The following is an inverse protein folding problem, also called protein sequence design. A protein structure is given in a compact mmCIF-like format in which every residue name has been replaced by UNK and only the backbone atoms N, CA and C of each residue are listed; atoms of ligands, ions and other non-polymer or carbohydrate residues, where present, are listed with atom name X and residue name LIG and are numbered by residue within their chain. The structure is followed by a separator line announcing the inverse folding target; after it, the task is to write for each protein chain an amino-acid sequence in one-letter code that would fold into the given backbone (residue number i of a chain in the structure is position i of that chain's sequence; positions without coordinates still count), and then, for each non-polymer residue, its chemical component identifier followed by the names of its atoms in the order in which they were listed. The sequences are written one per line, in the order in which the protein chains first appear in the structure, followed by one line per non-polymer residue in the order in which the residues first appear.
data_IF_508688094263
#
_entry.id   IF_508688094263
#
_cell.length_a   1.000
_cell.length_b   1.000
_cell.length_c   1.000
_cell.angle_alpha   90.00
_cell.angle_beta   90.00
_cell.angle_gamma   90.00
#
_symmetry.space_group_name_H-M   'P 1'
#
loop_
_entity.id
_entity.type
_entity.pdbx_description
1 polymer ?
#
# COMPACT_ATOMS: atom_id res chain seq x y z
N UNK A 1 58.70 -67.72 3.30
CA UNK A 1 59.94 -67.05 3.59
C UNK A 1 59.99 -65.85 4.02
N UNK A 2 60.47 -65.23 5.82
CA UNK A 2 60.52 -63.76 5.98
C UNK A 2 59.23 -63.45 5.95
N UNK A 3 58.59 -63.02 7.56
CA UNK A 3 57.90 -62.26 8.30
C UNK A 3 58.59 -60.64 8.43
N UNK A 4 57.92 -59.97 8.16
CA UNK A 4 58.46 -58.50 8.94
C UNK A 4 57.30 -57.96 9.41
N UNK A 5 57.24 -57.63 11.06
CA UNK A 5 56.28 -57.66 11.83
C UNK A 5 56.49 -55.96 11.68
N UNK A 6 55.71 -54.59 11.75
CA UNK A 6 56.02 -53.19 12.00
C UNK A 6 55.00 -53.07 12.62
N UNK A 7 55.06 -52.27 13.78
CA UNK A 7 54.17 -52.19 14.58
C UNK A 7 53.19 -50.64 14.52
N UNK A 8 52.27 -50.91 15.59
CA UNK A 8 51.12 -50.24 15.16
C UNK A 8 51.37 -49.05 16.32
N UNK A 9 51.62 -47.44 15.88
CA UNK A 9 51.40 -46.46 17.05
C UNK A 9 50.67 -45.72 16.90
N UNK A 10 49.65 -45.80 17.94
CA UNK A 10 48.45 -45.39 17.69
C UNK A 10 48.28 -43.58 17.61
N UNK A 11 47.95 -42.85 17.21
CA UNK A 11 47.52 -41.12 16.90
C UNK A 11 46.20 -41.31 17.07
N UNK A 12 45.96 -40.51 18.24
CA UNK A 12 44.87 -39.58 18.63
C UNK A 12 44.06 -38.39 17.89
N UNK A 13 43.78 -38.59 17.33
CA UNK A 13 42.67 -37.93 16.12
C UNK A 13 41.92 -37.24 17.27
N UNK A 14 42.63 -35.52 17.97
CA UNK A 14 41.09 -34.82 18.73
C UNK A 14 40.77 -33.80 17.63
N UNK A 15 39.46 -34.57 17.69
CA UNK A 15 38.52 -33.55 17.22
C UNK A 15 37.58 -32.43 17.10
N UNK A 16 39.22 -30.76 16.85
CA UNK A 16 38.56 -29.95 17.10
C UNK A 16 37.03 -29.58 16.78
N UNK A 17 35.80 -29.61 17.37
CA UNK A 17 34.73 -29.52 17.46
C UNK A 17 34.60 -27.59 17.16
N UNK A 18 35.00 -27.19 15.35
CA UNK A 18 34.45 -25.72 14.97
C UNK A 18 33.38 -25.01 15.14
N UNK A 19 32.88 -24.63 16.64
CA UNK A 19 31.68 -24.01 16.47
C UNK A 19 31.76 -22.87 15.39
N UNK A 20 31.01 -22.79 14.18
CA UNK A 20 30.91 -21.70 13.94
C UNK A 20 29.67 -20.90 14.53
N UNK A 21 30.22 -19.61 14.98
CA UNK A 21 29.38 -18.56 15.69
C UNK A 21 28.83 -18.26 14.10
N UNK A 22 27.54 -18.45 13.36
CA UNK A 22 26.86 -17.43 12.57
C UNK A 22 26.88 -16.03 13.27
N UNK A 23 27.50 -15.01 12.78
CA UNK A 23 27.79 -13.66 13.27
C UNK A 23 26.36 -12.92 12.76
N UNK A 24 24.99 -13.17 12.85
CA UNK A 24 24.33 -12.08 12.21
C UNK A 24 24.45 -11.18 11.70
N UNK A 25 25.13 -10.50 10.76
CA UNK A 25 24.95 -9.47 10.51
C UNK A 25 23.87 -8.21 10.42
N UNK A 26 23.24 -8.01 11.20
CA UNK A 26 22.44 -7.11 11.10
C UNK A 26 22.39 -5.94 9.90
N UNK A 27 21.48 -6.69 8.76
CA UNK A 27 21.45 -5.48 7.55
C UNK A 27 20.73 -4.97 7.93
N UNK A 28 21.68 -3.33 8.01
CA UNK A 28 21.34 -2.01 8.51
C UNK A 28 20.02 -1.43 7.37
N UNK A 29 20.11 -1.86 6.08
CA UNK A 29 19.19 -1.52 4.66
C UNK A 29 18.41 -2.32 4.71
N UNK A 30 17.68 -3.08 5.73
CA UNK A 30 16.48 -3.41 5.60
C UNK A 30 15.32 -2.50 6.15
N UNK A 31 14.39 -1.64 5.18
CA UNK A 31 13.62 -0.71 5.91
C UNK A 31 12.50 -1.47 6.91
N UNK A 32 12.85 -0.89 8.14
CA UNK A 32 12.11 -1.19 9.02
C UNK A 32 10.49 -1.43 8.80
N UNK A 33 10.10 -2.57 8.85
CA UNK A 33 8.85 -2.80 8.60
C UNK A 33 7.74 -2.13 9.61
N UNK A 34 6.75 -0.86 9.92
CA UNK A 34 6.04 -0.59 10.35
C UNK A 34 4.60 -1.28 10.27
N UNK A 35 4.28 -2.58 10.94
CA UNK A 35 3.59 -3.10 10.70
C UNK A 35 2.05 -1.86 11.23
N UNK A 36 1.44 -1.89 10.30
CA UNK A 36 0.13 -1.00 10.88
C UNK A 36 -0.37 -1.84 11.64
N UNK A 37 -1.11 -1.08 12.68
CA UNK A 37 -1.96 -1.25 13.51
C UNK A 37 -3.50 -1.92 13.09
N UNK A 38 -3.52 -3.46 13.58
CA UNK A 38 -4.67 -3.94 12.79
C UNK A 38 -6.16 -3.62 12.99
N UNK A 39 -5.98 -2.44 13.81
CA UNK A 39 -7.43 -2.02 14.03
C UNK A 39 -7.32 -0.51 13.63
N UNK A 40 -7.02 -0.08 12.77
CA UNK A 40 -6.80 1.28 12.25
C UNK A 40 -8.18 0.80 10.98
N UNK A 41 -9.36 1.21 10.98
CA UNK A 41 -10.45 1.19 9.95
C UNK A 41 -10.50 2.21 9.27
N UNK A 42 -8.92 2.28 8.25
CA UNK A 42 -9.14 3.94 7.72
C UNK A 42 -9.97 3.53 6.94
N UNK A 43 -10.63 4.94 6.72
CA UNK A 43 -11.97 4.91 5.70
C UNK A 43 -11.09 5.43 4.66
N UNK A 44 -11.74 4.19 3.70
CA UNK A 44 -11.11 5.03 1.96
C UNK A 44 -11.18 6.05 1.74
N UNK A 45 -10.19 6.97 0.99
CA UNK A 45 -9.94 8.08 0.53
C UNK A 45 -11.37 8.39 -0.39
N UNK A 46 -11.95 9.08 -0.31
CA UNK A 46 -13.15 9.25 -1.52
C UNK A 46 -12.71 10.13 -3.01
N UNK A 47 -12.50 9.47 -3.77
CA UNK A 47 -11.89 9.46 -5.39
C UNK A 47 -12.84 9.74 -5.84
N UNK A 48 -12.50 10.52 -7.67
CA UNK A 48 -13.45 10.33 -8.25
C UNK A 48 -13.15 9.10 -9.19
N UNK A 49 -13.66 8.28 -9.53
CA UNK A 49 -14.25 7.48 -10.85
C UNK A 49 -13.32 7.79 -12.10
N UNK A 50 -12.14 7.45 -12.86
CA UNK A 50 -11.90 7.18 -13.91
C UNK A 50 -11.99 6.02 -14.49
N UNK A 51 -11.79 5.48 -14.23
CA UNK A 51 -11.74 3.72 -15.25
C UNK A 51 -12.76 2.95 -14.21
N UNK A 52 -13.44 2.06 -14.55
CA UNK A 52 -14.34 1.02 -14.16
C UNK A 52 -14.48 -0.19 -15.55
N UNK A 53 -14.51 -1.19 -14.78
CA UNK A 53 -15.14 -2.00 -15.53
C UNK A 53 -15.56 -3.01 -14.45
N UNK A 54 -17.48 -3.14 -15.06
CA UNK A 54 -18.48 -3.24 -14.08
C UNK A 54 -19.09 -5.29 -14.36
N UNK A 55 -18.05 -5.40 -15.27
CA UNK A 55 -18.41 -6.92 -16.13
C UNK A 55 -20.22 -6.96 -16.57
N UNK A 56 -20.87 -6.24 -17.02
CA UNK A 56 -22.09 -6.21 -16.93
C UNK A 56 -22.76 -6.71 -17.77
N UNK A 57 -21.57 -6.68 -19.03
CA UNK A 57 -21.74 -7.12 -20.18
C UNK A 57 -22.40 -8.93 -20.90
N UNK A 58 -21.87 -9.11 -21.96
CA UNK A 58 -22.09 -10.56 -22.11
C UNK A 58 -20.89 -11.79 -22.61
N UNK A 59 -19.91 -10.71 -22.83
CA UNK A 59 -18.62 -11.05 -22.80
C UNK A 59 -17.35 -9.89 -22.39
N UNK A 60 -16.16 -10.51 -22.50
CA UNK A 60 -15.11 -9.72 -22.08
C UNK A 60 -14.91 -8.38 -22.85
N UNK A 61 -15.15 -6.99 -22.30
CA UNK A 61 -15.11 -5.85 -23.26
C UNK A 61 -13.72 -5.49 -23.52
N UNK A 62 -13.05 -5.74 -24.96
CA UNK A 62 -11.94 -5.55 -25.56
C UNK A 62 -11.44 -4.44 -25.77
N UNK A 63 -12.45 -3.23 -25.67
CA UNK A 63 -11.89 -1.76 -25.28
C UNK A 63 -11.01 -1.64 -24.22
N UNK A 64 -11.29 -2.42 -22.68
CA UNK A 64 -10.42 -2.71 -21.67
C UNK A 64 -9.68 -3.70 -21.42
N UNK A 65 -9.60 -4.49 -21.89
CA UNK A 65 -8.88 -5.97 -21.83
C UNK A 65 -8.44 -6.02 -23.23
N UNK A 66 -7.12 -6.92 -23.21
CA UNK A 66 -6.35 -8.04 -23.94
C UNK A 66 -6.85 -9.28 -23.18
N UNK A 67 -6.80 -10.28 -23.89
CA UNK A 67 -6.90 -11.36 -23.68
C UNK A 67 -5.55 -12.01 -23.44
N UNK A 68 -4.69 -12.88 -22.99
CA UNK A 68 -3.53 -13.42 -23.25
C UNK A 68 -3.63 -14.70 -23.53
N UNK A 69 -2.79 -15.18 -24.87
CA UNK A 69 -2.94 -16.40 -25.41
C UNK A 69 -1.73 -17.20 -26.01
N UNK A 70 -1.55 -17.92 -24.92
CA UNK A 70 -0.04 -19.11 -24.48
C UNK A 70 0.25 -19.24 -23.37
N UNK A 71 1.25 -20.08 -22.95
CA UNK A 71 2.41 -20.39 -22.05
C UNK A 71 2.89 -19.10 -21.36
N UNK A 72 2.50 -18.89 -20.36
CA UNK A 72 3.41 -17.78 -19.81
C UNK A 72 4.85 -17.51 -19.80
N UNK A 73 5.79 -18.94 -19.62
CA UNK A 73 6.89 -19.41 -20.04
C UNK A 73 7.70 -18.59 -18.77
N UNK A 74 7.16 -18.14 -17.46
CA UNK A 74 7.76 -17.68 -16.34
C UNK A 74 6.76 -18.43 -14.95
N UNK A 75 7.75 -18.46 -13.95
CA UNK A 75 7.76 -18.64 -12.62
C UNK A 75 7.13 -20.64 -12.21
N UNK A 76 7.76 -21.06 -13.24
CA UNK A 76 7.33 -22.55 -14.05
C UNK A 76 6.06 -23.19 -13.59
N UNK A 77 5.21 -21.72 -13.92
CA UNK A 77 3.80 -21.77 -14.07
C UNK A 77 3.21 -22.90 -15.37
N UNK A 78 2.02 -23.71 -14.94
CA UNK A 78 1.73 -25.36 -15.86
C UNK A 78 0.29 -24.90 -16.51
N UNK A 79 0.00 -23.74 -16.75
CA UNK A 79 -1.20 -23.42 -17.44
C UNK A 79 -0.69 -22.75 -18.74
N UNK A 80 -1.51 -23.08 -19.72
CA UNK A 80 -1.88 -22.27 -21.02
C UNK A 80 -3.01 -21.28 -21.09
N UNK A 81 -2.72 -20.31 -21.43
CA UNK A 81 -3.84 -18.86 -21.21
C UNK A 81 -4.68 -18.94 -22.76
N UNK A 82 -6.11 -18.81 -22.19
CA UNK A 82 -6.88 -18.73 -23.47
C UNK A 82 -8.16 -17.83 -23.19
N UNK A 83 -8.98 -16.88 -24.32
CA UNK A 83 -9.68 -16.91 -23.68
C UNK A 83 -11.39 -17.63 -23.89
N UNK A 84 -11.38 -18.65 -23.86
CA UNK A 84 -12.55 -19.85 -23.84
C UNK A 84 -12.05 -19.92 -21.69
N UNK A 85 -11.39 -19.48 -21.26
CA UNK A 85 -11.44 -19.62 -19.43
C UNK A 85 -11.55 -17.86 -19.17
N UNK A 86 -12.28 -16.99 -19.93
CA UNK A 86 -12.37 -15.88 -19.23
C UNK A 86 -14.06 -15.50 -19.58
N UNK A 87 -14.97 -16.20 -19.02
CA UNK A 87 -16.68 -15.81 -19.37
C UNK A 87 -17.00 -14.21 -18.84
N UNK A 88 -18.08 -13.89 -19.05
CA UNK A 88 -18.80 -11.90 -18.53
C UNK A 88 -20.38 -12.87 -18.49
N UNK A 89 -20.22 -13.18 -16.98
CA UNK A 89 -22.04 -12.81 -17.46
C UNK A 89 -22.70 -12.79 -16.50
N UNK A 90 -24.41 -11.97 -15.81
CA UNK A 90 -24.62 -12.16 -14.66
C UNK A 90 -23.50 -10.93 -13.92
N UNK A 91 -23.21 -9.91 -14.46
CA UNK A 91 -22.58 -8.77 -13.80
C UNK A 91 -20.86 -8.98 -13.51
N UNK A 92 -20.27 -10.16 -13.61
CA UNK A 92 -19.19 -10.93 -13.50
C UNK A 92 -18.59 -11.58 -14.23
N UNK A 93 -17.11 -11.02 -14.25
CA UNK A 93 -15.67 -12.22 -15.23
C UNK A 93 -15.65 -13.08 -14.19
N UNK A 94 -15.50 -14.08 -14.92
CA UNK A 94 -15.06 -15.43 -14.44
C UNK A 94 -14.15 -16.62 -14.88
N UNK A 95 -12.99 -15.98 -14.54
CA UNK A 95 -11.67 -17.09 -14.68
C UNK A 95 -11.77 -18.33 -14.08
N UNK A 96 -11.69 -19.00 -15.41
CA UNK A 96 -11.94 -20.36 -14.53
C UNK A 96 -10.58 -21.73 -15.07
N UNK A 97 -10.08 -22.21 -14.52
CA UNK A 97 -8.60 -23.04 -14.16
C UNK A 97 -9.15 -24.65 -14.50
N UNK A 98 -8.42 -25.04 -15.63
CA UNK A 98 -9.59 -26.29 -15.86
C UNK A 98 -8.21 -27.61 -16.32
N UNK A 99 -8.24 -28.67 -16.10
CA UNK A 99 -7.33 -29.97 -16.74
C UNK A 99 -7.74 -29.99 -17.85
N UNK A 100 -7.11 -29.38 -18.41
CA UNK A 100 -7.11 -29.56 -20.35
C UNK A 100 -5.90 -29.15 -21.02
N UNK A 101 -5.30 -30.37 -21.46
CA UNK A 101 -3.88 -30.22 -22.29
C UNK A 101 -3.97 -29.18 -23.85
N UNK A 102 -3.52 -28.05 -23.48
CA UNK A 102 -3.04 -27.12 -24.72
C UNK A 102 -2.36 -26.71 -25.20
N UNK A 103 -1.14 -26.29 -26.09
CA UNK A 103 0.05 -25.96 -26.31
C UNK A 103 0.92 -26.83 -25.58
N UNK A 104 1.01 -27.65 -25.29
CA UNK A 104 2.09 -29.10 -24.34
C UNK A 104 1.86 -28.33 -23.03
N UNK A 105 0.52 -27.00 -22.30
CA UNK A 105 0.63 -27.45 -21.00
C UNK A 105 -0.76 -28.34 -20.37
N UNK A 106 -0.37 -29.11 -19.56
CA UNK A 106 -1.48 -29.74 -18.48
C UNK A 106 -3.00 -28.94 -18.16
N UNK A 107 -3.15 -27.67 -18.41
CA UNK A 107 -4.16 -26.62 -17.61
C UNK A 107 -4.46 -25.91 -18.63
N UNK A 108 -5.22 -25.34 -18.55
CA UNK A 108 -6.29 -24.11 -19.05
C UNK A 108 -6.58 -22.80 -18.25
N UNK A 109 -6.03 -21.83 -18.26
CA UNK A 109 -6.49 -20.80 -17.41
C UNK A 109 -6.70 -19.48 -18.23
N UNK A 110 -6.88 -17.90 -17.76
CA UNK A 110 -7.17 -16.84 -18.66
C UNK A 110 -6.32 -15.97 -17.42
N UNK A 111 -5.56 -14.74 -18.47
CA UNK A 111 -4.98 -13.63 -17.78
C UNK A 111 -5.43 -12.78 -18.74
N UNK A 112 -6.15 -11.71 -18.00
CA UNK A 112 -6.46 -10.32 -18.85
C UNK A 112 -5.51 -9.19 -18.52
N UNK A 113 -5.47 -8.12 -19.38
CA UNK A 113 -4.63 -7.29 -18.77
C UNK A 113 -5.03 -6.09 -19.61
N UNK A 114 -4.70 -4.75 -19.37
CA UNK A 114 -5.40 -3.40 -19.45
C UNK A 114 -3.94 -2.73 -20.43
N UNK A 115 -2.55 -3.53 -20.32
CA UNK A 115 -1.50 -3.12 -21.32
C UNK A 115 -2.10 -2.28 -22.76
N UNK A 116 -1.77 -0.93 -22.72
CA UNK A 116 -2.19 -0.19 -23.86
C UNK A 116 -3.49 0.51 -24.17
N UNK A 117 -4.16 0.07 -23.45
CA UNK A 117 -5.33 0.58 -23.41
C UNK A 117 -5.81 1.59 -22.21
N UNK A 118 -5.12 1.23 -20.87
CA UNK A 118 -5.43 1.90 -19.45
C UNK A 118 -4.14 1.63 -19.00
N UNK A 119 -3.30 2.53 -18.43
CA UNK A 119 -2.45 2.42 -17.43
C UNK A 119 -2.17 3.63 -16.24
N UNK A 120 -2.67 3.59 -15.18
CA UNK A 120 -2.46 4.79 -14.43
C UNK A 120 -1.52 5.29 -13.58
N UNK A 121 -1.35 6.80 -13.49
CA UNK A 121 -0.12 6.24 -12.83
C UNK A 121 -1.05 7.25 -11.50
N UNK A 122 -0.60 6.82 -10.31
CA UNK A 122 -1.15 6.77 -8.57
C UNK A 122 -2.70 6.59 -8.95
N UNK A 123 -3.44 6.55 -7.39
CA UNK A 123 -4.46 6.51 -7.50
C UNK A 123 -5.07 5.47 -6.44
N UNK A 124 -6.62 5.37 -6.51
CA UNK A 124 -7.03 3.97 -5.68
C UNK A 124 -7.60 2.98 -7.06
N UNK A 125 -6.53 2.00 -6.85
CA UNK A 125 -7.12 0.55 -7.69
C UNK A 125 -7.40 -0.42 -6.45
N UNK A 126 -8.52 -0.86 -7.10
CA UNK A 126 -9.55 -1.82 -6.62
C UNK A 126 -10.54 -3.39 -7.25
N UNK A 127 -10.70 -3.76 -6.97
CA UNK A 127 -11.15 -4.84 -7.14
C UNK A 127 -12.14 -5.86 -6.33
N UNK A 128 -13.31 -5.89 -6.59
CA UNK A 128 -14.43 -6.78 -5.82
C UNK A 128 -13.88 -8.35 -6.24
N UNK A 129 -13.56 -9.44 -5.71
CA UNK A 129 -12.76 -10.72 -6.15
C UNK A 129 -13.06 -11.67 -5.06
N UNK A 130 -13.19 -12.75 -5.55
CA UNK A 130 -14.16 -14.39 -5.14
C UNK A 130 -12.92 -15.30 -5.05
N UNK A 131 -12.15 -16.14 -4.60
CA UNK A 131 -11.16 -16.77 -4.97
C UNK A 131 -11.48 -18.02 -4.93
N UNK A 132 -10.67 -19.04 -5.71
CA UNK A 132 -11.31 -20.84 -6.09
C UNK A 132 -11.02 -21.47 -4.58
N UNK A 133 -10.20 -21.07 -3.62
CA UNK A 133 -8.62 -21.39 -2.64
C UNK A 133 -9.04 -22.99 -2.70
N UNK A 134 -8.17 -23.69 -4.16
CA UNK A 134 -8.04 -24.91 -4.23
C UNK A 134 -6.50 -24.93 -4.29
N UNK A 135 -6.00 -25.85 -3.89
CA UNK A 135 -4.09 -26.61 -3.82
C UNK A 135 -3.91 -26.63 -5.44
N UNK A 136 -2.99 -25.40 -5.81
CA UNK A 136 -1.93 -25.21 -6.66
C UNK A 136 -2.66 -24.41 -7.65
N UNK A 137 -3.48 -23.57 -6.69
CA UNK A 137 -3.99 -22.57 -7.76
C UNK A 137 -3.28 -20.81 -6.86
N UNK A 138 -3.05 -20.47 -7.93
CA UNK A 138 -2.37 -19.15 -7.69
C UNK A 138 -3.46 -17.62 -8.48
N UNK A 139 -4.39 -17.23 -7.54
CA UNK A 139 -5.28 -16.09 -8.52
C UNK A 139 -4.28 -14.33 -7.97
N UNK A 140 -4.43 -13.94 -9.15
CA UNK A 140 -3.52 -12.59 -8.68
C UNK A 140 -4.46 -11.29 -9.11
N UNK A 141 -4.71 -10.32 -8.05
CA UNK A 141 -4.87 -9.24 -9.32
C UNK A 141 -3.59 -7.93 -8.69
N UNK A 142 -2.89 -7.19 -9.64
CA UNK A 142 -1.86 -7.11 -9.81
C UNK A 142 -1.55 -5.96 -11.00
N UNK A 143 -0.17 -5.21 -10.62
CA UNK A 143 0.13 -3.87 -11.63
C UNK A 143 1.60 -4.09 -12.47
N UNK A 144 1.79 -4.05 -13.21
CA UNK A 144 3.04 -4.05 -13.82
C UNK A 144 3.21 -2.77 -14.69
N UNK A 145 4.65 -2.51 -14.37
CA UNK A 145 4.96 -1.08 -14.86
C UNK A 145 4.94 -1.24 -16.48
N UNK A 146 4.28 0.12 -17.22
CA UNK A 146 4.03 -0.28 -18.40
C UNK A 146 5.12 0.14 -19.52
N UNK A 147 6.59 0.84 -18.89
CA UNK A 147 7.66 0.95 -19.32
C UNK A 147 8.12 -0.67 -19.88
N UNK A 148 7.59 -1.68 -19.60
CA UNK A 148 8.41 -3.52 -20.07
C UNK A 148 7.65 -3.41 -21.42
N UNK A 149 6.67 -2.60 -22.11
CA UNK A 149 6.25 -2.73 -23.37
C UNK A 149 7.40 -2.03 -24.13
N UNK A 150 8.16 -0.84 -23.66
CA UNK A 150 9.03 -0.02 -24.58
C UNK A 150 10.33 -0.49 -23.93
N UNK A 151 10.71 -1.60 -23.42
CA UNK A 151 12.34 -2.54 -23.22
C UNK A 151 12.40 -2.21 -21.76
N UNK A 152 11.83 -1.35 -21.30
CA UNK A 152 12.47 -2.02 -19.96
C UNK A 152 12.08 -3.02 -18.62
N UNK A 153 13.12 -3.87 -18.40
CA UNK A 153 13.01 -5.10 -18.38
C UNK A 153 12.59 -5.60 -16.79
N UNK A 154 11.80 -6.57 -16.62
CA UNK A 154 11.41 -6.81 -15.09
C UNK A 154 12.67 -7.18 -14.73
N UNK A 155 13.02 -6.88 -13.17
CA UNK A 155 12.11 -5.90 -12.64
C UNK A 155 12.19 -4.68 -12.58
N UNK A 156 13.11 -3.71 -13.26
CA UNK A 156 13.49 -1.97 -13.53
C UNK A 156 12.25 -1.59 -13.87
N UNK A 157 11.65 -2.50 -14.54
CA UNK A 157 10.05 -1.75 -14.95
C UNK A 157 8.75 -1.57 -13.34
N UNK A 158 8.75 -2.37 -12.38
CA UNK A 158 8.23 -2.43 -10.88
C UNK A 158 7.07 -3.45 -11.36
N UNK A 159 6.44 -4.04 -10.38
CA UNK A 159 5.10 -4.55 -10.15
C UNK A 159 4.81 -4.08 -8.52
N UNK A 160 3.34 -3.74 -8.96
CA UNK A 160 2.79 -3.82 -7.33
C UNK A 160 1.59 -5.03 -7.18
N UNK A 161 1.46 -5.81 -6.35
CA UNK A 161 0.56 -7.00 -6.47
C UNK A 161 -0.71 -6.27 -5.14
N UNK A 162 -1.23 -6.35 -5.67
CA UNK A 162 -2.51 -5.75 -4.80
C UNK A 162 -2.79 -6.69 -4.21
N UNK A 163 -3.31 -8.07 -5.07
CA UNK A 163 -3.75 -8.99 -4.14
C UNK A 163 -3.06 -10.55 -4.63
N UNK A 164 -2.25 -11.34 -3.87
CA UNK A 164 -2.13 -12.56 -4.17
C UNK A 164 -2.82 -13.67 -3.28
N UNK A 165 -2.98 -14.82 -3.34
CA UNK A 165 -3.57 -15.95 -2.57
C UNK A 165 -3.04 -17.17 -3.32
N UNK A 166 -2.63 -17.43 -2.45
CA UNK A 166 -1.83 -19.42 -3.04
C UNK A 166 -2.60 -20.50 -2.39
N UNK A 167 -2.91 -21.70 -3.35
CA UNK A 167 -3.46 -23.13 -2.09
C UNK A 167 -4.63 -22.73 -2.14
N UNK A 168 -4.99 -23.12 -0.65
CA UNK A 168 -5.99 -23.22 0.20
C UNK A 168 -5.85 -21.68 1.65
N UNK A 169 -5.04 -21.40 1.17
CA UNK A 169 -4.19 -20.38 2.58
C UNK A 169 -5.65 -19.62 2.43
N UNK A 170 -5.96 -18.53 3.78
CA UNK A 170 -6.86 -17.91 3.92
C UNK A 170 -5.15 -16.69 3.98
N UNK A 171 -4.71 -16.47 3.67
CA UNK A 171 -3.19 -15.57 3.51
C UNK A 171 -3.64 -14.55 2.43
N UNK A 172 -3.48 -13.41 2.28
CA UNK A 172 -3.84 -12.30 1.52
C UNK A 172 -2.26 -12.06 1.31
N UNK A 173 -1.53 -12.04 -0.20
CA UNK A 173 -0.53 -10.87 0.10
C UNK A 173 -0.60 -9.52 -0.59
N UNK A 174 0.36 -8.65 -0.36
CA UNK A 174 0.28 -7.41 -1.33
C UNK A 174 1.84 -7.36 -1.16
N UNK A 175 2.05 -7.04 -2.48
CA UNK A 175 4.05 -6.69 -2.29
C UNK A 175 4.34 -5.41 -3.36
N UNK A 176 5.34 -4.90 -3.43
CA UNK A 176 6.07 -4.26 -4.73
C UNK A 176 7.33 -5.09 -4.90
N UNK A 177 7.51 -4.90 -6.06
CA UNK A 177 8.91 -5.64 -7.14
C UNK A 177 9.82 -4.92 -7.32
N UNK A 178 10.89 -4.23 -7.43
CA UNK A 178 11.73 -3.31 -8.29
C UNK A 178 13.26 -3.83 -8.29
N UNK A 179 13.75 -3.10 -9.00
CA UNK A 179 14.85 -3.57 -9.46
C UNK A 179 16.26 -2.47 -7.97
N UNK A 180 16.99 -2.59 -7.59
CA UNK A 180 18.06 -2.38 -6.60
C UNK A 180 19.17 -0.96 -7.73
N UNK A 181 19.23 -0.15 -6.33
CA UNK A 181 20.26 1.00 -7.76
C UNK A 181 21.41 -0.11 -7.72
N UNK A 182 22.28 0.09 -9.17
CA UNK A 182 22.99 -0.07 -10.06
C UNK A 182 22.96 -1.19 -10.71
N UNK A 183 21.69 -1.79 -10.42
CA UNK A 183 21.84 -3.11 -11.64
C UNK A 183 20.08 -3.36 -11.85
N UNK A 184 20.02 -4.69 -12.32
CA UNK A 184 18.84 -5.37 -12.42
C UNK A 184 18.63 -6.84 -11.12
N UNK A 185 19.14 -6.19 -10.37
CA UNK A 185 18.97 -7.06 -9.10
C UNK A 185 17.39 -6.94 -8.38
N UNK A 186 16.85 -7.91 -8.58
CA UNK A 186 15.42 -7.80 -7.81
C UNK A 186 15.38 -7.53 -6.28
N UNK A 187 14.65 -7.09 -6.10
CA UNK A 187 14.00 -6.68 -4.36
C UNK A 187 12.60 -6.42 -4.31
N UNK A 188 12.48 -6.22 -3.04
CA UNK A 188 10.93 -6.46 -2.85
C UNK A 188 10.63 -5.87 -1.66
N UNK A 189 9.32 -5.62 -1.14
CA UNK A 189 8.31 -5.34 -0.03
C UNK A 189 7.21 -5.56 -0.15
N UNK A 190 6.25 -5.97 1.13
CA UNK A 190 4.94 -5.91 1.14
C UNK A 190 4.75 -6.73 2.35
N UNK A 191 3.38 -7.28 2.43
CA UNK A 191 2.95 -7.69 3.86
C UNK A 191 1.30 -8.73 3.87
N UNK A 192 0.99 -9.14 4.74
CA UNK A 192 -0.15 -9.76 4.10
C UNK A 192 -0.90 -9.77 5.32
N UNK A 193 -2.19 -10.07 5.01
CA UNK A 193 -3.33 -10.46 5.88
C UNK A 193 -4.27 -10.95 5.80
N UNK A 194 -5.19 -11.78 6.69
CA UNK A 194 -6.10 -13.09 6.20
C UNK A 194 -7.33 -12.58 6.35
N UNK A 195 -7.83 -13.79 5.08
CA UNK A 195 -9.73 -12.95 5.10
C UNK A 195 -10.52 -14.42 4.26
N UNK A 196 -11.66 -14.88 4.61
CA UNK A 196 -12.03 -15.88 4.00
C UNK A 196 -12.00 -15.79 2.33
N UNK A 197 -11.33 -16.95 1.61
CA UNK A 197 -11.23 -16.79 0.25
C UNK A 197 -12.78 -16.40 -0.71
N UNK A 198 -13.54 -17.30 0.07
CA UNK A 198 -14.74 -17.75 -0.82
C UNK A 198 -15.32 -16.80 -0.91
N UNK A 199 -15.55 -15.85 0.00
CA UNK A 199 -16.57 -14.61 -0.25
C UNK A 199 -16.07 -13.52 -1.58
N UNK A 200 -16.99 -12.85 -1.50
CA UNK A 200 -16.28 -11.45 -1.99
C UNK A 200 -15.57 -10.55 -1.43
N UNK A 201 -14.32 -10.13 -1.86
CA UNK A 201 -14.17 -9.11 -0.78
C UNK A 201 -13.45 -8.15 -2.00
N UNK A 202 -13.26 -6.64 -1.11
CA UNK A 202 -12.47 -5.55 -1.81
C UNK A 202 -10.84 -5.79 -1.82
N UNK A 203 -9.95 -5.86 -2.59
CA UNK A 203 -8.34 -5.66 -2.54
C UNK A 203 -8.16 -4.46 -3.01
N UNK A 204 -7.92 -3.70 -2.34
CA UNK A 204 -7.34 -2.35 -3.26
C UNK A 204 -5.98 -2.28 -2.48
N UNK A 205 -5.15 -0.71 -3.68
CA UNK A 205 -4.48 -0.25 -3.32
C UNK A 205 -4.64 1.23 -3.37
N UNK A 206 -3.99 2.09 -2.45
CA UNK A 206 -3.89 3.73 -2.39
C UNK A 206 -2.47 4.05 -2.75
N UNK A 207 -2.50 4.52 -3.72
CA UNK A 207 -0.82 4.55 -4.04
C UNK A 207 -0.78 6.51 -4.39
N UNK A 208 0.23 6.94 -4.33
CA UNK A 208 0.94 8.14 -4.51
C UNK A 208 1.90 8.37 -4.44
N UNK A 209 2.37 9.93 -4.74
CA UNK A 209 3.78 9.85 -4.74
C UNK A 209 4.80 9.72 -3.36
N UNK A 210 4.49 9.35 -2.92
CA UNK A 210 4.94 8.91 -1.17
C UNK A 210 4.79 7.52 -1.06
N UNK A 211 3.21 6.57 -1.18
CA UNK A 211 4.03 5.46 -0.32
C UNK A 211 2.95 4.67 -0.97
N UNK A 212 2.55 3.48 -1.61
CA UNK A 212 1.91 2.31 -1.70
C UNK A 212 1.24 1.93 -0.63
N UNK A 213 -0.49 2.02 -0.39
CA UNK A 213 -1.08 1.57 1.02
C UNK A 213 -2.26 -0.06 0.22
N UNK A 214 -1.81 -0.81 1.22
CA UNK A 214 -2.39 -2.08 0.30
C UNK A 214 -3.85 -2.39 1.38
N UNK A 215 -4.71 -2.54 0.94
CA UNK A 215 -6.08 -2.81 1.83
C UNK A 215 -6.83 -4.05 1.60
N UNK A 216 -7.64 -4.69 2.56
CA UNK A 216 -8.35 -5.70 1.82
C UNK A 216 -9.75 -5.41 3.22
N UNK A 217 -11.15 -5.26 2.64
CA UNK A 217 -12.62 -4.73 3.03
C UNK A 217 -12.05 -3.56 3.44
N UNK A 218 -11.47 -2.26 3.29
CA UNK A 218 -10.90 -1.16 3.78
C UNK A 218 -9.99 -0.88 4.68
N UNK A 219 -9.66 -2.16 5.23
CA UNK A 219 -9.12 -2.34 6.10
C UNK A 219 -7.44 -2.54 5.54
N UNK A 220 -6.67 -0.98 6.29
CA UNK A 220 -4.84 -0.84 6.15
C UNK A 220 -4.24 -1.98 6.60
N UNK A 221 -3.36 -2.74 5.58
CA UNK A 221 -2.34 -3.82 6.50
C UNK A 221 -0.86 -3.62 5.97
N UNK A 222 -0.83 -3.32 4.89
CA UNK A 222 0.57 -3.17 4.97
C UNK A 222 0.59 -1.24 4.26
N UNK A 223 1.78 -0.92 4.63
CA UNK A 223 2.46 0.64 3.58
C UNK A 223 4.04 0.72 3.02
N UNK A 224 3.69 0.61 1.73
CA UNK A 224 5.53 0.78 1.07
C UNK A 224 6.24 2.22 0.91
N UNK A 225 6.69 2.71 1.49
CA UNK A 225 7.41 4.35 1.05
C UNK A 225 8.10 4.24 -0.14
N UNK A 226 7.95 4.96 -0.72
CA UNK A 226 8.13 5.39 -1.91
C UNK A 226 8.51 6.90 -2.57
N UNK A 227 8.78 7.63 -1.27
CA UNK A 227 8.83 8.95 -1.35
C UNK A 227 10.39 9.39 -2.01
N UNK A 228 10.58 10.19 -2.58
CA UNK A 228 11.99 10.68 -3.23
C UNK A 228 12.94 9.35 -3.64
N UNK A 229 12.14 8.63 -4.45
CA UNK A 229 12.72 6.88 -5.47
C UNK A 229 13.43 6.70 -3.92
N UNK A 230 13.33 6.89 -2.79
CA UNK A 230 14.12 5.99 -1.44
C UNK A 230 14.20 4.92 -1.74
N UNK A 231 15.41 3.78 -1.63
CA UNK A 231 15.97 2.94 -2.41
C UNK A 231 15.88 2.17 -4.03
N UNK A 232 15.59 3.19 -4.39
CA UNK A 232 15.53 3.02 -5.67
C UNK A 232 14.23 2.76 -6.53
N UNK A 233 13.34 2.81 -5.40
CA UNK A 233 12.10 2.78 -6.17
C UNK A 233 11.27 4.05 -6.99
N UNK A 234 12.26 4.60 -7.95
CA UNK A 234 11.91 5.59 -9.06
C UNK A 234 10.78 4.62 -9.80
N UNK A 235 10.88 3.62 -10.25
CA UNK A 235 9.49 3.00 -10.77
C UNK A 235 7.97 3.31 -10.59
N UNK A 236 8.08 3.00 -9.05
CA UNK A 236 6.68 3.49 -8.73
C UNK A 236 5.99 4.68 -9.61
N UNK A 237 6.55 5.68 -9.78
CA UNK A 237 6.29 7.27 -10.21
C UNK A 237 5.73 7.09 -11.73
N UNK A 238 5.77 5.71 -12.43
CA UNK A 238 5.32 5.60 -13.72
C UNK A 238 4.20 5.30 -13.99
N UNK A 239 3.65 4.94 -15.18
CA UNK A 239 2.12 4.58 -15.55
C UNK A 239 2.72 2.74 -15.65
N UNK A 240 1.05 2.26 -14.43
CA UNK A 240 0.90 0.49 -14.33
C UNK A 240 -0.16 0.09 -15.15
N UNK A 241 0.00 -1.07 -15.73
CA UNK A 241 -1.13 -1.30 -16.09
C UNK A 241 -1.89 -2.54 -15.42
N UNK A 242 -2.92 -3.12 -15.30
CA UNK A 242 -4.00 -3.81 -14.79
C UNK A 242 -3.54 -5.10 -15.19
N UNK A 243 -3.84 -6.18 -14.18
CA UNK A 243 -3.76 -7.63 -14.13
C UNK A 243 -4.13 -8.38 -13.60
N UNK A 244 -5.01 -9.17 -14.61
CA UNK A 244 -5.78 -10.41 -13.78
C UNK A 244 -5.39 -11.34 -14.23
N UNK A 245 -5.17 -12.82 -13.52
CA UNK A 245 -5.02 -14.27 -13.84
C UNK A 245 -5.30 -15.03 -12.59
N UNK A 246 -5.16 -16.17 -13.02
CA UNK A 246 -5.26 -17.56 -12.26
C UNK A 246 -4.67 -18.65 -12.85
N UNK A 247 -3.34 -18.24 -11.78
CA UNK A 247 -2.18 -19.40 -12.62
C UNK A 247 -2.77 -20.59 -11.50
N UNK A 248 -1.89 -21.74 -12.37
CA UNK A 248 -1.79 -23.24 -11.85
C UNK A 248 -0.30 -24.00 -11.81
N UNK A 249 0.26 -24.10 -10.46
CA UNK A 249 1.24 -24.51 -10.09
C UNK A 249 2.37 -23.24 -10.47
N UNK A 250 3.12 -23.11 -10.21
CA UNK A 250 4.25 -22.48 -10.36
C UNK A 250 5.44 -22.11 -9.01
N UNK A 251 6.29 -21.33 -9.06
CA UNK A 251 7.21 -21.05 -7.86
C UNK A 251 6.49 -21.23 -6.48
N UNK A 252 5.50 -20.29 -6.26
CA UNK A 252 4.82 -19.64 -5.09
C UNK A 252 4.02 -20.83 -4.68
N UNK A 253 2.84 -21.33 -5.48
CA UNK A 253 2.28 -22.54 -4.67
C UNK A 253 2.55 -23.88 -5.28
N UNK A 254 3.96 -24.00 -5.45
CA UNK A 254 4.34 -24.77 -5.79
C UNK A 254 3.49 -25.85 -7.18
N UNK A 255 4.07 -27.29 -6.99
CA UNK A 255 3.61 -28.27 -8.00
C UNK A 255 2.42 -29.53 -7.45
N UNK A 256 2.09 -29.40 -6.89
CA UNK A 256 0.88 -30.10 -5.80
C UNK A 256 -0.46 -29.43 -6.37
N UNK A 257 -1.20 -30.16 -7.22
CA UNK A 257 -2.65 -30.28 -8.21
C UNK A 257 -3.39 -30.63 -7.56
N UNK A 258 -4.65 -29.87 -6.80
CA UNK A 258 -5.37 -30.86 -7.02
C UNK A 258 -6.13 -31.13 -8.15
N UNK A 259 -6.41 -31.95 -8.96
CA UNK A 259 -7.01 -32.13 -10.17
C UNK A 259 -8.73 -32.78 -9.73
N UNK A 260 -8.67 -32.86 -8.38
CA UNK A 260 -10.20 -33.55 -7.99
C UNK A 260 -11.01 -32.33 -7.95
N UNK A 261 -10.51 -31.01 -7.66
CA UNK A 261 -11.24 -30.29 -7.25
C UNK A 261 -11.36 -29.08 -8.47
N UNK A 262 -10.69 -29.09 -10.09
CA UNK A 262 -10.84 -28.51 -11.10
C UNK A 262 -12.17 -29.30 -11.79
N UNK A 263 -12.66 -27.98 -12.35
CA UNK A 263 -12.53 -26.94 -12.80
C UNK A 263 -12.54 -26.09 -11.81
N UNK A 264 -12.09 -25.12 -11.33
CA UNK A 264 -12.26 -24.15 -10.43
C UNK A 264 -12.15 -22.83 -11.17
N UNK A 265 -12.97 -21.56 -9.96
CA UNK A 265 -12.81 -20.15 -10.67
C UNK A 265 -12.26 -19.07 -10.13
N UNK A 266 -11.78 -18.21 -9.92
CA UNK A 266 -11.67 -16.60 -10.03
C UNK A 266 -12.97 -15.77 -9.90
N UNK A 267 -13.71 -15.24 -9.62
CA UNK A 267 -14.79 -14.17 -9.82
C UNK A 267 -14.32 -12.86 -10.07
N UNK A 268 -14.72 -12.19 -10.46
CA UNK A 268 -14.42 -10.67 -10.58
C UNK A 268 -15.80 -9.59 -10.48
N UNK A 269 -16.50 -8.81 -9.47
CA UNK A 269 -17.48 -8.32 -9.37
C UNK A 269 -17.15 -7.25 -9.95
N UNK A 270 -16.57 -6.02 -10.04
CA UNK A 270 -15.74 -5.15 -10.82
C UNK A 270 -14.50 -4.86 -10.59
N UNK A 271 -13.61 -4.39 -11.47
CA UNK A 271 -12.45 -3.40 -11.16
C UNK A 271 -12.94 -1.64 -11.28
N UNK A 272 -12.39 -1.25 -10.51
CA UNK A 272 -12.32 0.14 -10.70
C UNK A 272 -10.79 1.04 -9.99
N UNK A 273 -11.06 2.32 -10.53
CA UNK A 273 -10.04 3.03 -10.44
C UNK A 273 -10.18 4.38 -10.34
N UNK A 274 -10.31 4.94 -9.13
CA UNK A 274 -10.36 6.47 -8.95
C UNK A 274 -8.59 7.18 -8.57
N UNK A 275 -9.25 8.56 -8.97
CA UNK A 275 -8.51 9.87 -9.15
C UNK A 275 -8.02 9.92 -7.52
N UNK A 276 -7.24 10.16 -6.67
CA UNK A 276 -7.10 10.55 -5.58
C UNK A 276 -6.47 12.14 -5.26
N UNK A 277 -6.28 12.38 -6.26
CA UNK A 277 -5.55 14.30 -6.99
C UNK A 277 -6.65 15.14 -6.42
N UNK A 278 -8.11 14.42 -6.76
CA UNK A 278 -8.86 15.61 -6.35
C UNK A 278 -9.19 15.33 -4.94
N UNK A 279 -8.76 14.22 -4.15
CA UNK A 279 -9.21 14.50 -2.55
C UNK A 279 -7.89 15.49 -2.38
N UNK A 280 -7.91 16.14 -2.33
CA UNK A 280 -7.45 17.63 -1.60
C UNK A 280 -7.90 17.81 -0.23
N UNK A 281 -7.34 17.60 0.77
CA UNK A 281 -7.96 18.39 2.29
C UNK A 281 -9.53 19.54 1.58
N UNK A 282 -10.57 19.28 1.90
CA UNK A 282 -11.70 19.78 1.29
C UNK A 282 -11.16 21.30 1.30
N UNK A 283 -11.21 21.90 0.04
CA UNK A 283 -10.71 23.52 -0.14
C UNK A 283 -11.32 24.02 0.85
N UNK A 284 -12.84 23.92 1.34
CA UNK A 284 -13.42 24.52 2.56
C UNK A 284 -13.07 23.78 3.93
N UNK A 285 -12.73 24.22 4.68
CA UNK A 285 -12.10 23.50 5.89
C UNK A 285 -13.72 22.43 6.34
N UNK A 286 -13.41 21.83 7.13
CA UNK A 286 -14.35 21.20 7.54
C UNK A 286 -15.12 21.47 9.09
N UNK A 287 -15.73 22.85 9.07
CA UNK A 287 -16.39 23.22 9.57
C UNK A 287 -17.43 22.38 10.51
N UNK A 288 -17.64 22.71 11.86
CA UNK A 288 -18.64 21.93 12.87
C UNK A 288 -17.61 20.33 12.92
N UNK A 289 -16.91 19.99 12.19
CA UNK A 289 -16.42 18.44 12.25
C UNK A 289 -15.01 18.13 13.22
N UNK A 290 -15.35 17.59 13.71
CA UNK A 290 -13.93 16.81 14.58
C UNK A 290 -13.05 16.25 13.84
N UNK A 291 -11.67 16.71 14.10
CA UNK A 291 -10.66 15.89 13.46
C UNK A 291 -9.35 15.90 14.38
N UNK A 292 -8.66 14.95 13.96
CA UNK A 292 -7.39 14.89 14.60
C UNK A 292 -6.37 15.34 13.21
N UNK A 293 -5.10 15.97 14.01
CA UNK A 293 -3.54 16.13 13.18
C UNK A 293 -2.83 15.65 13.34
N UNK A 294 -1.87 15.29 12.13
CA UNK A 294 -1.01 13.98 12.21
C UNK A 294 0.47 15.01 11.92
N UNK A 295 1.49 14.77 12.77
CA UNK A 295 2.98 15.56 12.12
C UNK A 295 3.66 15.04 11.28
N UNK A 296 4.55 15.21 10.56
CA UNK A 296 5.64 14.52 9.43
C UNK A 296 6.05 13.30 10.49
N UNK A 297 6.20 13.40 11.78
CA UNK A 297 6.91 12.23 12.69
C UNK A 297 5.53 11.25 12.56
N UNK A 298 4.31 11.13 12.24
CA UNK A 298 3.56 10.34 12.09
C UNK A 298 2.98 10.07 13.71
N UNK A 299 3.28 11.35 14.24
CA UNK A 299 2.44 11.54 15.86
C UNK A 299 1.57 12.54 15.86
N UNK A 300 0.54 12.66 16.66
CA UNK A 300 -0.56 13.19 16.85
C UNK A 300 -0.04 14.17 17.33
N UNK A 301 -0.51 15.84 17.07
CA UNK A 301 -0.93 16.71 17.77
C UNK A 301 -1.91 16.78 19.09
N UNK A 302 -1.09 17.03 19.92
CA UNK A 302 -2.38 17.54 21.29
C UNK A 302 -2.22 18.85 21.89
N UNK A 303 -3.57 19.11 22.76
CA UNK A 303 -3.84 20.30 22.71
C UNK A 303 -3.55 20.63 24.23
N UNK A 304 -2.89 19.61 24.88
CA UNK A 304 -2.26 19.40 26.31
C UNK A 304 -3.32 19.69 27.19
N UNK A 305 -4.84 20.04 27.43
CA UNK A 305 -5.50 19.98 27.88
C UNK A 305 -5.73 21.57 28.36
N UNK A 306 -4.90 23.11 27.66
CA UNK A 306 -4.63 23.90 27.84
C UNK A 306 -4.14 23.78 28.72
N UNK A 307 -3.31 22.93 29.40
CA UNK A 307 -2.36 23.62 30.55
C UNK A 307 -0.85 23.52 30.35
N UNK A 308 -0.21 23.36 29.28
CA UNK A 308 0.84 23.29 28.76
C UNK A 308 1.12 23.77 26.95
N UNK A 309 2.05 23.95 26.43
CA UNK A 309 2.32 24.34 25.31
C UNK A 309 2.19 22.99 24.73
N UNK A 310 1.67 23.01 23.29
CA UNK A 310 0.72 22.08 22.13
C UNK A 310 2.11 21.25 21.79
N UNK A 311 1.92 19.82 21.68
CA UNK A 311 3.17 19.19 21.40
C UNK A 311 2.41 18.41 19.92
N UNK A 312 3.49 17.75 19.25
CA UNK A 312 3.02 16.62 18.08
C UNK A 312 4.04 15.56 18.47
N UNK A 313 3.72 14.83 19.86
CA UNK A 313 4.11 13.18 19.85
C UNK A 313 3.53 12.43 21.02
N UNK A 314 2.19 12.48 20.11
CA UNK A 314 1.19 11.59 20.82
C UNK A 314 1.16 10.15 19.77
N UNK A 315 1.23 9.33 19.91
CA UNK A 315 1.17 7.65 19.26
C UNK A 315 -0.07 7.54 18.79
N UNK A 316 -1.27 7.85 19.66
CA UNK A 316 -2.50 7.65 19.23
C UNK A 316 -3.02 8.78 19.66
N UNK A 317 -4.24 9.13 18.99
CA UNK A 317 -5.54 10.60 19.46
C UNK A 317 -5.99 9.51 20.16
N UNK A 318 -7.03 10.77 21.28
CA UNK A 318 -7.87 10.68 22.02
C UNK A 318 -8.32 11.64 22.40
N UNK A 319 -8.99 12.29 23.22
CA UNK A 319 -9.96 13.92 23.43
C UNK A 319 -9.18 14.88 23.75
N UNK A 320 -7.51 14.96 23.98
CA UNK A 320 -6.76 16.16 24.18
C UNK A 320 -6.27 16.15 22.35
N UNK A 321 -6.18 15.13 21.38
CA UNK A 321 -5.87 15.06 20.31
C UNK A 321 -6.95 15.09 19.10
N UNK A 322 -8.10 15.74 19.93
CA UNK A 322 -9.23 15.70 18.85
C UNK A 322 -9.72 17.43 18.91
N UNK A 323 -9.78 17.70 17.80
CA UNK A 323 -10.10 19.11 17.26
C UNK A 323 -11.75 19.17 16.75
N UNK A 324 -12.48 20.50 16.89
CA UNK A 324 -13.27 20.73 16.48
C UNK A 324 -13.37 22.13 15.59
N UNK A 325 -12.90 22.41 14.34
CA UNK A 325 -12.64 23.17 13.50
C UNK A 325 -13.70 24.13 13.25
N UNK A 326 -14.02 25.21 13.39
CA UNK A 326 -14.98 26.41 14.37
C UNK A 326 -14.83 27.23 12.97
N UNK A 327 -15.62 27.72 11.98
CA UNK A 327 -15.28 29.33 11.53
C UNK A 327 -15.65 30.12 12.44
N UNK A 328 -14.55 31.12 12.23
CA UNK A 328 -13.86 32.27 12.87
C UNK A 328 -14.23 33.44 11.94
N UNK A 329 -14.57 33.26 10.67
CA UNK A 329 -15.22 35.11 9.92
C UNK A 329 -14.46 35.01 8.89
N UNK A 330 -14.26 35.54 7.72
CA UNK A 330 -13.52 36.07 7.05
C UNK A 330 -12.76 34.53 5.96
N UNK A 331 -13.31 33.51 5.68
CA UNK A 331 -12.52 32.43 5.14
C UNK A 331 -11.80 31.90 6.05
N UNK A 332 -11.45 31.91 7.18
CA UNK A 332 -10.68 31.70 8.33
C UNK A 332 -11.10 30.32 9.32
N UNK A 333 -10.32 29.84 10.67
CA UNK A 333 -10.96 28.72 11.36
C UNK A 333 -9.93 29.08 12.38
N UNK A 334 -11.04 28.28 13.74
CA UNK A 334 -10.91 28.17 14.81
C UNK A 334 -10.21 27.16 15.33
N UNK A 335 -9.38 26.36 15.83
CA UNK A 335 -9.52 24.88 16.44
C UNK A 335 -9.30 24.46 17.98
N UNK A 336 -10.35 24.28 18.42
CA UNK A 336 -11.03 23.97 19.81
C UNK A 336 -11.10 22.38 19.89
N UNK A 337 -10.14 22.48 20.98
CA UNK A 337 -10.03 21.05 21.73
C UNK A 337 -10.73 21.27 23.54
N UNK A 338 -11.13 20.67 23.68
CA UNK A 338 -11.71 20.89 25.58
C UNK A 338 -12.28 21.93 25.97
N UNK A 339 -13.34 22.35 25.15
CA UNK A 339 -13.91 23.57 25.08
C UNK A 339 -13.14 24.94 25.02
N UNK A 340 -11.90 24.55 25.01
CA UNK A 340 -10.54 26.00 24.48
C UNK A 340 -9.90 25.99 22.95
N UNK A 341 -9.32 27.12 22.47
CA UNK A 341 -9.02 27.42 21.43
C UNK A 341 -7.47 27.03 21.26
N UNK A 342 -7.01 26.86 20.06
CA UNK A 342 -5.64 26.84 19.71
C UNK A 342 -5.24 28.19 19.67
N UNK A 343 -4.50 28.86 20.18
CA UNK A 343 -3.83 30.28 20.03
C UNK A 343 -2.35 30.06 19.25
N UNK A 344 -1.74 30.49 18.44
CA UNK A 344 -0.61 30.95 17.30
C UNK A 344 0.13 31.62 18.45
N UNK A 345 -0.39 32.39 19.33
CA UNK A 345 0.66 33.11 20.38
C UNK A 345 1.50 34.16 19.64
N UNK A 346 1.12 34.54 18.52
CA UNK A 346 1.71 35.79 17.18
C UNK A 346 2.60 35.27 17.05
N UNK A 347 3.08 34.05 17.05
CA UNK A 347 4.16 33.41 16.79
C UNK A 347 5.91 33.76 18.11
N UNK A 348 5.57 34.86 19.00
CA UNK A 348 6.29 34.82 20.04
C UNK A 348 6.82 33.98 21.24
N UNK A 349 5.81 33.40 21.19
CA UNK A 349 5.89 32.13 22.23
C UNK A 349 5.28 29.97 21.69
N UNK A 350 5.65 29.56 22.74
CA UNK A 350 4.86 28.04 21.50
C UNK A 350 3.34 28.03 21.90
N UNK A 351 3.11 27.83 20.78
CA UNK A 351 1.32 27.53 20.62
C UNK A 351 1.05 27.10 21.85
N UNK A 352 -0.16 27.34 22.14
CA UNK A 352 -1.29 27.04 23.41
C UNK A 352 -2.71 26.64 22.85
N UNK A 353 -3.18 25.97 23.29
CA UNK A 353 -5.13 25.69 23.40
C UNK A 353 -5.22 26.06 25.22
N UNK A 354 -5.64 27.14 25.22
CA UNK A 354 -6.06 27.67 26.40
C UNK A 354 -7.30 28.79 26.34
N UNK A 355 -7.47 29.44 25.31
CA UNK A 355 -8.05 30.16 24.99
C UNK A 355 -9.79 29.89 25.29
N UNK A 356 -10.75 30.54 25.94
CA UNK A 356 -11.70 30.42 25.70
C UNK A 356 -12.60 31.21 24.85
N UNK A 357 -11.89 32.06 23.93
CA UNK A 357 -12.86 33.04 22.84
C UNK A 357 -11.78 33.04 21.76
N UNK A 358 -12.21 33.30 20.62
CA UNK A 358 -11.54 33.72 19.23
C UNK A 358 -11.54 34.87 19.28
N UNK A 359 -10.12 35.45 19.60
CA UNK A 359 -9.63 36.57 19.02
C UNK A 359 -8.57 36.47 17.58
N UNK A 360 -7.61 37.26 17.17
CA UNK A 360 -6.92 37.58 16.05
C UNK A 360 -5.99 35.99 16.25
N UNK A 361 -5.56 36.05 17.02
CA UNK A 361 -4.21 35.02 17.50
C UNK A 361 -5.08 33.50 17.54
N UNK A 362 -6.24 32.93 17.21
CA UNK A 362 -6.75 31.76 17.12
C UNK A 362 -7.64 31.64 15.83
N UNK A 363 -7.64 32.40 14.81
CA UNK A 363 -7.93 32.72 13.57
C UNK A 363 -6.58 32.38 12.60
N UNK A 364 -6.92 31.27 11.59
CA UNK A 364 -6.04 30.31 11.13
C UNK A 364 -6.57 30.49 9.76
N UNK A 365 -5.53 30.87 8.41
CA UNK A 365 -5.99 30.18 7.30
C UNK A 365 -5.78 28.70 6.90
N UNK A 366 -6.87 28.22 6.05
CA UNK A 366 -6.98 26.88 6.19
C UNK A 366 -6.32 26.51 4.64
N UNK A 367 -4.88 26.40 4.60
CA UNK A 367 -4.36 25.75 3.52
C UNK A 367 -4.43 24.59 3.32
N UNK A 368 -5.06 23.99 2.01
CA UNK A 368 -4.66 22.86 1.19
C UNK A 368 -3.25 22.33 0.54
N UNK A 369 -2.84 21.07 1.38
CA UNK A 369 -1.45 20.77 0.28
C UNK A 369 -1.79 19.81 -1.14
N UNK A 370 -1.07 19.60 -1.72
CA UNK A 370 -1.21 18.76 -2.91
C UNK A 370 -1.21 17.61 -2.89
N UNK A 371 -0.68 17.12 -1.84
CA UNK A 371 -0.25 15.99 -1.25
C UNK A 371 -1.53 15.43 -0.28
N UNK A 372 -2.72 15.99 -0.32
CA UNK A 372 -3.68 15.88 0.83
C UNK A 372 -3.78 16.13 1.96
N UNK A 373 -2.63 17.05 2.90
CA UNK A 373 -2.51 17.59 3.78
C UNK A 373 -2.88 18.76 3.86
N UNK A 374 -3.25 19.36 5.38
CA UNK A 374 -3.36 20.70 5.60
C UNK A 374 -2.40 21.41 5.94
N UNK A 375 -2.19 22.96 5.37
CA UNK A 375 -0.95 23.66 6.54
C UNK A 375 -2.05 24.72 7.15
N UNK A 376 -1.42 25.11 8.45
CA UNK A 376 -2.84 26.37 8.91
C UNK A 376 -1.51 27.35 9.13
N UNK A 377 -1.87 29.11 8.57
CA UNK A 377 -1.16 29.83 8.94
C UNK A 377 -1.25 30.74 9.65
N UNK A 378 -0.99 31.38 10.75
CA UNK A 378 -1.63 32.16 11.83
C UNK A 378 -1.64 34.07 11.55
N UNK A 379 -1.99 34.49 12.30
CA UNK A 379 -2.26 36.03 11.86
C UNK A 379 -1.28 36.33 11.36
N UNK A 380 -0.13 36.50 12.22
CA UNK A 380 1.33 36.79 12.15
C UNK A 380 2.21 36.72 10.17
N UNK A 381 1.17 36.11 9.93
CA UNK A 381 1.47 35.33 8.44
C UNK A 381 2.58 34.10 8.38
N UNK A 382 3.00 33.69 9.34
CA UNK A 382 3.78 32.59 9.66
C UNK A 382 2.77 31.31 10.08
N UNK A 383 3.74 29.90 9.39
CA UNK A 383 2.72 28.22 9.81
C UNK A 383 3.26 28.11 10.85
N UNK A 384 2.34 27.09 11.87
CA UNK A 384 2.19 26.30 12.61
C UNK A 384 3.33 25.28 11.98
N UNK A 385 3.98 24.65 13.15
CA UNK A 385 5.23 23.96 13.01
C UNK A 385 4.63 22.82 13.73
N UNK A 386 4.87 21.55 13.26
CA UNK A 386 4.71 20.26 14.71
C UNK A 386 6.45 19.88 14.92
N UNK A 387 7.26 21.13 14.80
CA UNK A 387 9.00 20.59 15.26
C UNK A 387 9.32 19.32 15.56
N UNK A 388 8.70 18.55 14.04
CA UNK A 388 8.90 16.89 14.32
C UNK A 388 8.61 16.10 15.87
N UNK A 389 7.83 16.64 16.46
CA UNK A 389 7.51 16.32 18.07
C UNK A 389 8.86 16.51 19.39
N UNK A 390 9.86 16.80 18.88
CA UNK A 390 10.64 17.06 19.45
C UNK A 390 10.96 18.30 20.57
N UNK A 391 10.29 19.22 20.09
CA UNK A 391 10.00 20.64 21.05
C UNK A 391 8.33 20.79 21.02
N UNK A 392 8.04 21.85 21.82
CA UNK A 392 6.66 22.64 21.84
C UNK A 392 6.43 22.95 20.26
N UNK A 393 5.28 23.05 20.15
CA UNK A 393 4.90 23.33 18.31
C UNK A 393 5.41 25.07 18.64
N UNK A 394 5.42 25.49 17.34
CA UNK A 394 5.46 27.29 17.11
C UNK A 394 4.47 27.58 15.83
N UNK A 395 4.30 28.93 15.97
CA UNK A 395 4.17 29.42 14.82
C UNK A 395 5.03 30.95 14.08
N UNK A 396 6.18 30.32 13.60
CA UNK A 396 7.43 31.12 13.04
C UNK A 396 8.08 31.05 12.19
N UNK A 397 7.19 29.38 11.33
CA UNK A 397 7.96 29.08 9.80
C UNK A 397 7.17 30.38 8.64
N UNK A 398 7.82 30.88 8.36
CA UNK A 398 7.87 32.25 6.91
C UNK A 398 7.40 31.45 5.17
N UNK A 399 8.06 29.58 5.87
CA UNK A 399 7.17 28.83 4.84
C UNK A 399 7.19 27.51 5.12
N UNK A 400 6.27 26.70 4.74
CA UNK A 400 5.91 25.63 4.89
C UNK A 400 6.59 24.58 4.14
N UNK A 401 6.93 23.04 4.91
CA UNK A 401 7.57 22.02 4.33
C UNK A 401 6.52 20.96 4.64
N UNK A 402 7.80 20.17 5.38
CA UNK A 402 7.13 18.81 5.89
C UNK A 402 6.31 18.97 7.52
N UNK A 403 7.34 19.60 8.25
CA UNK A 403 6.87 19.66 9.66
C UNK A 403 5.51 20.89 9.88
N UNK A 404 6.05 21.63 8.66
CA UNK A 404 3.78 22.41 8.57
C UNK A 404 3.31 21.83 8.17
N UNK A 405 3.04 20.67 7.34
CA UNK A 405 1.66 20.04 7.17
C UNK A 405 1.43 18.62 7.42
N UNK A 406 -0.03 18.85 8.08
CA UNK A 406 -0.14 17.71 8.43
C UNK A 406 -1.56 16.86 8.00
N UNK A 407 -1.41 14.97 7.80
CA UNK A 407 -2.70 14.79 7.94
C UNK A 407 -4.12 15.11 9.21
N UNK A 408 -5.13 14.97 8.03
CA UNK A 408 -6.55 14.91 8.55
C UNK A 408 -6.89 13.70 9.10
N UNK A 409 -7.43 13.56 10.12
CA UNK A 409 -8.05 12.15 10.58
C UNK A 409 -7.32 10.60 10.09
N UNK A 410 -6.12 10.49 10.09
CA UNK A 410 -5.16 9.55 9.72
C UNK A 410 -4.64 8.28 10.98
#
# INVERSE_FOLDING_TARGET
MKSFLISVKGALIVMALLVFTASCKKDLNKPSASQADPTQVSTPRAGTLIWSDEFNGTSVNTANWNIENGNPGVNNEKEYYQSANATVGGGLLTITARQQSVGGQPYTSAKLTTAGKFAPTYGRIEASIKLPAVQGTWPAFWMLGASINNGTPWPSCGEIDIMEQVNTSNTILGTMHWAVAGGNQHTQYGGSTTTSPTGFHTYAVEWDTNSIRWYVDNTLYVTGNIANNINNTGAFHNPFFIILNLAIGGDLPGNTIDNGSLPCSMQVDYVRVYDLSGTTPPSNPPIGQNITLKGFNNQYVSGENGTQAMNCNRPTASTWETFTVVDAGGGKVALQSMGKYVSSENGTQAITCNRTTVGDWEKFDWIPTADGKVTLRGNNGDFISSENGTQPMTCTRTTASGWEAFGINQ
#
